data_IF_790490500884
#
_entry.id   IF_790490500884
#
_cell.length_a   1.000
_cell.length_b   1.000
_cell.length_c   1.000
_cell.angle_alpha   90.00
_cell.angle_beta   90.00
_cell.angle_gamma   90.00
#
_symmetry.space_group_name_H-M   'P 1'
#
loop_
_entity.id
_entity.type
_entity.pdbx_description
1 polymer ?
#
# COMPACT_ATOMS: atom_id res chain seq x y z
N UNK A 1 -2.96 0.74 -11.20
CA UNK A 1 -4.27 0.83 -11.16
C UNK A 1 -4.28 2.57 -11.09
N UNK A 2 -5.75 2.98 -10.78
CA UNK A 2 -6.01 4.03 -11.18
C UNK A 2 -7.05 4.78 -10.02
N UNK A 3 -6.99 5.33 -9.26
CA UNK A 3 -7.50 6.19 -8.09
C UNK A 3 -8.31 7.56 -8.60
N UNK A 4 -9.19 8.25 -8.32
CA UNK A 4 -9.41 8.67 -8.39
C UNK A 4 -9.50 9.85 -6.46
N UNK A 5 -9.22 11.00 -6.59
CA UNK A 5 -9.66 12.03 -5.13
C UNK A 5 -10.60 12.49 -5.87
N UNK A 6 -10.12 13.60 -4.85
CA UNK A 6 -10.98 15.26 -4.99
C UNK A 6 -10.27 16.16 -5.79
N UNK A 7 -9.01 15.99 -5.72
CA UNK A 7 -8.10 17.07 -6.33
C UNK A 7 -7.39 16.60 -7.83
N UNK A 8 -7.52 15.15 -7.60
CA UNK A 8 -6.48 14.40 -9.14
C UNK A 8 -6.96 13.03 -8.70
N UNK A 9 -5.91 13.15 -10.27
CA UNK A 9 -6.23 11.59 -10.78
C UNK A 9 -5.01 10.98 -9.95
N UNK A 10 -4.90 9.73 -9.32
CA UNK A 10 -3.83 9.20 -9.04
C UNK A 10 -3.44 8.11 -9.71
N UNK A 11 -1.91 7.24 -10.02
CA UNK A 11 -1.59 6.27 -11.12
C UNK A 11 -1.00 5.49 -10.13
N UNK A 12 -1.45 4.32 -9.54
CA UNK A 12 -0.19 3.35 -8.83
C UNK A 12 0.39 2.46 -9.88
N UNK A 13 1.98 2.54 -10.35
CA UNK A 13 2.24 1.69 -11.06
C UNK A 13 3.13 0.59 -10.38
N UNK A 14 3.48 -0.33 -9.87
CA UNK A 14 4.28 -1.42 -9.54
C UNK A 14 4.34 -2.88 -10.00
N UNK A 15 4.93 -3.53 -10.08
CA UNK A 15 5.03 -4.84 -10.92
C UNK A 15 5.02 -5.44 -9.23
N UNK A 16 5.76 -5.10 -8.65
CA UNK A 16 5.66 -5.96 -7.02
C UNK A 16 4.44 -6.03 -6.56
N UNK A 17 3.68 -4.49 -6.60
CA UNK A 17 1.94 -4.65 -5.94
C UNK A 17 1.34 -5.28 -6.58
N UNK A 18 1.51 -5.66 -8.21
CA UNK A 18 0.85 -6.54 -8.75
C UNK A 18 0.73 -7.85 -8.37
N UNK A 19 2.37 -8.15 -8.24
CA UNK A 19 1.77 -10.01 -7.98
C UNK A 19 1.52 -9.77 -6.71
N UNK A 20 1.40 -9.03 -5.66
CA UNK A 20 0.81 -9.40 -4.51
C UNK A 20 -0.44 -9.66 -4.59
N UNK A 21 -1.10 -8.85 -5.37
CA UNK A 21 -2.85 -8.68 -6.00
C UNK A 21 -3.25 -10.20 -6.02
N UNK A 22 -2.32 -11.02 -6.65
CA UNK A 22 -2.72 -12.19 -6.96
C UNK A 22 -2.27 -13.51 -5.70
N UNK A 23 -1.05 -12.86 -5.27
CA UNK A 23 -0.22 -14.00 -4.03
C UNK A 23 -1.22 -13.86 -2.81
N UNK A 24 -1.74 -12.97 -2.25
CA UNK A 24 -2.20 -12.41 -1.01
C UNK A 24 -3.85 -11.74 -0.85
N UNK A 25 -4.27 -11.86 -2.36
CA UNK A 25 -5.68 -11.15 -2.35
C UNK A 25 -5.68 -9.63 -2.40
N UNK A 26 -4.45 -8.92 -2.45
CA UNK A 26 -4.18 -7.51 -1.74
C UNK A 26 -4.75 -6.74 -2.49
N UNK A 27 -5.81 -5.91 -2.14
CA UNK A 27 -6.52 -4.94 -2.18
C UNK A 27 -6.15 -3.71 -2.05
N UNK A 28 -6.51 -2.49 -2.69
CA UNK A 28 -6.32 -1.25 -2.01
C UNK A 28 -8.12 -0.54 -2.15
N UNK A 29 -8.23 -0.72 -0.33
CA UNK A 29 -9.39 0.28 0.11
C UNK A 29 -9.62 1.32 -0.07
N UNK A 30 -8.59 2.57 0.06
CA UNK A 30 -8.20 3.93 0.13
C UNK A 30 -7.05 4.48 -0.38
N UNK A 31 -7.58 5.43 -0.82
CA UNK A 31 -6.30 6.53 -0.97
C UNK A 31 -6.67 7.67 -0.27
N UNK A 32 -5.88 8.48 0.26
CA UNK A 32 -5.92 9.56 1.22
C UNK A 32 -4.85 10.56 0.69
N UNK A 33 -4.98 11.80 0.32
CA UNK A 33 -4.38 13.00 0.06
C UNK A 33 -3.98 13.33 1.37
N UNK A 34 -2.75 13.91 1.73
CA UNK A 34 -2.17 14.02 2.96
C UNK A 34 -1.55 15.68 2.64
N UNK A 35 -1.38 17.04 3.30
CA UNK A 35 -0.35 18.00 3.10
C UNK A 35 1.15 17.41 2.73
N UNK A 36 1.65 16.32 3.09
CA UNK A 36 2.68 15.95 3.15
C UNK A 36 3.16 14.71 2.08
N UNK A 37 1.94 14.29 1.70
CA UNK A 37 2.56 13.29 0.57
C UNK A 37 0.53 12.36 0.40
N UNK A 38 1.04 11.51 0.02
CA UNK A 38 -0.13 10.38 0.13
C UNK A 38 0.18 8.89 0.82
N UNK A 39 -1.44 8.45 0.99
CA UNK A 39 -1.27 7.05 2.02
C UNK A 39 -2.43 6.44 1.06
N UNK A 40 -1.92 5.19 0.89
CA UNK A 40 -2.96 4.40 -0.43
C UNK A 40 -3.02 3.26 1.47
N UNK A 41 -4.37 2.98 2.04
CA UNK A 41 -4.76 1.78 2.65
C UNK A 41 -4.86 0.65 2.00
N UNK A 42 -4.38 -0.52 2.29
CA UNK A 42 -4.10 -1.88 1.70
C UNK A 42 -5.22 -2.81 2.39
N UNK A 43 -5.87 -3.81 1.84
CA UNK A 43 -6.23 -5.04 2.73
C UNK A 43 -5.33 -6.63 2.04
N UNK A 44 -5.19 -6.96 2.44
CA UNK A 44 -4.08 -8.80 2.47
C UNK A 44 -5.42 -9.59 2.93
N UNK A 45 -5.36 -10.51 2.77
CA UNK A 45 -5.58 -12.02 3.56
C UNK A 45 -4.59 -13.13 3.36
N UNK A 46 -3.88 -13.16 4.68
CA UNK A 46 -2.61 -14.13 4.99
C UNK A 46 -2.94 -14.52 5.85
N UNK A 47 -2.66 -15.91 5.26
CA UNK A 47 -2.53 -17.41 6.43
C UNK A 47 -3.92 -17.56 6.63
N UNK A 48 -4.84 -17.00 6.12
CA UNK A 48 -6.70 -17.30 6.91
C UNK A 48 -6.82 -16.05 7.90
N UNK A 49 -5.85 -14.88 7.81
CA UNK A 49 -6.19 -13.44 8.53
C UNK A 49 -6.14 -12.36 7.84
N UNK A 50 -7.14 -11.39 7.30
CA UNK A 50 -7.31 -10.13 7.19
C UNK A 50 -6.62 -8.93 8.02
N UNK A 51 -5.72 -8.75 6.76
CA UNK A 51 -4.97 -7.32 7.04
C UNK A 51 -5.22 -6.27 6.75
N UNK A 52 -4.94 -5.23 7.28
CA UNK A 52 -5.25 -3.68 6.95
C UNK A 52 -3.79 -3.17 7.19
N UNK A 53 -3.58 -2.29 6.31
CA UNK A 53 -1.91 -1.80 6.58
C UNK A 53 -1.64 -0.33 5.51
N UNK A 54 -1.35 0.56 5.75
CA UNK A 54 -1.28 2.16 5.31
C UNK A 54 0.20 1.86 4.74
N UNK A 55 0.52 2.26 3.39
CA UNK A 55 1.13 2.79 3.38
C UNK A 55 1.55 4.11 2.60
N UNK A 56 2.37 5.18 3.10
CA UNK A 56 2.81 6.46 3.24
C UNK A 56 4.14 6.40 1.99
N UNK A 57 3.80 7.77 1.12
CA UNK A 57 4.85 8.13 0.06
C UNK A 57 4.78 9.84 0.34
N UNK A 58 5.47 10.31 0.12
CA UNK A 58 5.89 12.09 0.53
C UNK A 58 5.47 12.63 -0.90
N UNK A 59 5.32 14.21 -0.96
CA UNK A 59 5.17 14.82 -1.90
C UNK A 59 5.94 14.95 -3.17
N UNK A 60 7.17 13.64 -3.06
CA UNK A 60 7.97 14.06 -3.89
C UNK A 60 7.64 12.35 -4.60
N UNK A 61 6.44 11.55 -4.01
CA UNK A 61 6.28 10.00 -4.42
C UNK A 61 6.98 9.14 -3.89
N UNK A 62 8.03 9.21 -3.02
CA UNK A 62 8.89 8.33 -2.76
C UNK A 62 8.22 8.07 -1.33
N UNK A 63 8.44 6.22 -0.93
CA UNK A 63 8.32 5.69 -0.19
C UNK A 63 8.79 6.61 1.38
N UNK A 64 7.94 6.41 2.12
CA UNK A 64 8.28 6.67 3.37
C UNK A 64 8.59 5.47 4.55
N UNK A 65 7.41 4.86 4.23
CA UNK A 65 6.73 4.17 5.84
C UNK A 65 5.90 3.30 5.45
N UNK A 66 5.89 2.20 5.77
CA UNK A 66 4.62 1.15 5.87
C UNK A 66 3.98 1.09 7.70
N UNK A 67 3.17 0.65 8.13
CA UNK A 67 2.49 0.80 9.16
C UNK A 67 0.78 -0.07 8.89
N UNK A 68 1.03 -1.16 10.08
CA UNK A 68 0.31 -2.68 10.18
C UNK A 68 -0.27 -2.54 11.87
N UNK A 69 -1.35 -2.68 12.20
CA UNK A 69 -1.19 -3.58 14.02
C UNK A 69 -0.63 -4.22 14.39
N UNK A 70 -0.50 -3.43 15.69
CA UNK A 70 1.26 -4.44 16.10
C UNK A 70 0.53 -5.73 16.26
N UNK A 71 -0.99 -6.53 16.27
CA UNK A 71 -1.93 -7.60 16.36
C UNK A 71 -1.09 -8.33 14.88
N UNK A 72 -1.28 -7.85 14.01
CA UNK A 72 -0.82 -8.48 12.69
C UNK A 72 0.67 -8.29 12.59
N UNK A 73 1.53 -7.57 13.21
CA UNK A 73 3.15 -7.19 12.69
C UNK A 73 4.04 -8.75 12.45
N UNK A 74 3.72 -9.81 13.22
CA UNK A 74 4.37 -11.10 12.97
C UNK A 74 3.76 -11.21 11.86
N UNK A 75 2.98 -12.00 11.56
CA UNK A 75 2.34 -12.47 10.00
C UNK A 75 2.69 -11.79 8.69
N UNK A 76 2.48 -9.84 8.76
CA UNK A 76 2.72 -8.95 8.08
C UNK A 76 4.62 -9.01 7.97
N UNK A 77 5.12 -8.84 8.89
CA UNK A 77 6.24 -8.98 8.79
C UNK A 77 7.39 -9.65 7.90
N UNK A 78 6.61 -11.22 7.93
CA UNK A 78 6.90 -12.61 7.39
C UNK A 78 6.99 -12.41 5.99
N UNK A 79 5.28 -12.12 5.62
CA UNK A 79 4.87 -12.53 4.43
C UNK A 79 5.21 -10.87 3.12
N UNK A 80 4.98 -9.88 3.99
CA UNK A 80 4.96 -8.39 3.08
C UNK A 80 5.93 -7.46 3.98
N UNK A 81 6.74 -7.48 2.70
CA UNK A 81 8.02 -6.80 2.62
C UNK A 81 8.17 -5.25 2.22
N UNK A 82 8.72 -3.81 3.30
CA UNK A 82 8.18 -3.19 2.74
C UNK A 82 9.07 -2.63 1.42
N UNK A 83 9.93 -3.11 0.74
CA UNK A 83 10.36 -3.24 -0.63
C UNK A 83 9.62 -3.69 -1.71
N UNK A 84 8.39 -3.66 -1.76
CA UNK A 84 7.79 -4.40 -2.39
C UNK A 84 6.83 -2.58 -2.65
N UNK A 85 6.93 -1.90 -1.96
CA UNK A 85 6.12 -1.15 -1.92
C UNK A 85 7.42 0.98 -2.50
N UNK A 86 8.61 0.46 -2.36
CA UNK A 86 9.49 1.15 -2.43
C UNK A 86 9.75 1.72 -4.16
N UNK A 87 9.06 0.74 -5.07
CA UNK A 87 9.60 0.89 -6.48
C UNK A 87 8.04 1.06 -7.08
N UNK A 88 7.50 1.77 -5.99
CA UNK A 88 6.13 2.21 -7.04
C UNK A 88 6.02 3.86 -7.49
N UNK A 89 5.73 3.68 -8.79
CA UNK A 89 5.83 4.97 -9.94
C UNK A 89 3.62 5.85 -9.36
N UNK A 90 4.19 7.27 -8.45
CA UNK A 90 2.98 7.24 -8.72
C UNK A 90 3.15 8.63 -9.13
N UNK A 91 1.98 8.93 -10.27
CA UNK A 91 1.73 10.25 -10.74
C UNK A 91 0.12 10.63 -11.35
#
# INVERSE_FOLDING_TARGET
>A
MVFHTRSQKINLISPSISNLMSEYNLKINGVVELSEGIMFEFGAVIDDEEIVFDVYYDKYNQFKKLHVDEDYQPTFRENLKQEYFENALIS
#
